data_IF_014140534778
#
_entry.id   IF_014140534778
#
_cell.length_a   1.000
_cell.length_b   1.000
_cell.length_c   1.000
_cell.angle_alpha   90.00
_cell.angle_beta   90.00
_cell.angle_gamma   90.00
#
_symmetry.space_group_name_H-M   'P 1'
#
loop_
_entity.id
_entity.type
_entity.pdbx_description
1 polymer ?
#
# COMPACT_ATOMS: atom_id res chain seq x y z
N UNK A 1 -4.68 43.91 13.49
CA UNK A 1 -5.76 42.60 13.06
C UNK A 1 -5.26 42.41 11.74
N UNK A 2 -4.80 41.10 12.09
CA UNK A 2 -4.23 40.28 10.62
C UNK A 2 -4.48 39.03 11.18
N UNK A 3 -6.04 38.34 10.22
CA UNK A 3 -6.39 37.42 10.92
C UNK A 3 -7.40 36.34 9.93
N UNK A 4 -7.78 37.15 8.79
CA UNK A 4 -8.88 36.11 7.55
C UNK A 4 -7.74 35.95 6.76
N UNK A 5 -7.29 36.64 6.30
CA UNK A 5 -6.65 35.99 4.74
C UNK A 5 -5.75 35.00 5.33
N UNK A 6 -4.81 34.59 6.51
CA UNK A 6 -3.86 33.62 6.34
C UNK A 6 -4.72 31.86 6.80
N UNK A 7 -5.76 32.27 7.32
CA UNK A 7 -6.57 31.25 7.91
C UNK A 7 -7.01 30.38 6.20
N UNK A 8 -7.23 31.35 5.23
CA UNK A 8 -8.06 30.92 4.15
C UNK A 8 -6.85 30.17 3.41
N UNK A 9 -5.48 30.81 3.61
CA UNK A 9 -4.07 30.05 2.70
C UNK A 9 -3.93 29.37 3.46
N UNK A 10 -4.31 28.66 4.68
CA UNK A 10 -3.79 27.51 4.98
C UNK A 10 -4.85 25.95 5.05
N UNK A 11 -5.96 26.75 5.03
CA UNK A 11 -7.37 25.63 4.26
C UNK A 11 -6.85 25.31 3.09
N UNK A 12 -6.68 26.11 2.51
CA UNK A 12 -6.64 25.68 0.70
C UNK A 12 -5.48 25.00 0.55
N UNK A 13 -4.17 25.14 1.33
CA UNK A 13 -3.34 24.21 1.30
C UNK A 13 -3.20 22.76 1.61
N UNK A 14 -4.13 22.70 2.40
CA UNK A 14 -4.55 21.42 3.30
C UNK A 14 -4.94 20.60 2.37
N UNK A 15 -6.15 21.16 1.55
CA UNK A 15 -7.26 20.46 0.71
C UNK A 15 -6.05 20.39 -0.86
N UNK A 16 -5.62 21.35 -0.87
CA UNK A 16 -4.29 20.77 -2.09
C UNK A 16 -3.51 19.76 -1.81
N UNK A 17 -3.08 19.14 -0.22
CA UNK A 17 -2.44 17.92 -0.12
C UNK A 17 -3.02 16.89 -0.08
N UNK A 18 -4.42 16.95 0.46
CA UNK A 18 -4.83 16.12 0.08
C UNK A 18 -5.28 15.62 -0.76
N UNK A 19 -5.75 16.44 -1.67
CA UNK A 19 -5.69 15.92 -3.09
C UNK A 19 -4.64 15.52 -3.60
N UNK A 20 -3.84 16.34 -3.59
CA UNK A 20 -2.08 15.07 -3.96
C UNK A 20 -1.47 13.64 -3.57
N UNK A 21 -2.10 13.98 -2.02
CA UNK A 21 -1.68 12.60 -1.59
C UNK A 21 -2.97 11.97 -1.97
N UNK A 22 -4.63 11.64 -2.02
CA UNK A 22 -5.02 10.90 -2.67
C UNK A 22 -4.85 10.28 -4.15
N UNK A 23 -4.00 11.01 -5.11
CA UNK A 23 -3.46 10.65 -6.46
C UNK A 23 -2.28 10.17 -6.49
N UNK A 24 -1.66 10.30 -5.28
CA UNK A 24 -0.20 10.19 -5.34
C UNK A 24 -0.41 8.50 -4.95
N UNK A 25 -1.22 7.60 -4.16
CA UNK A 25 -1.19 6.52 -3.69
C UNK A 25 -2.43 6.15 -5.07
N UNK A 26 -3.46 6.77 -5.87
CA UNK A 26 -4.27 5.91 -6.98
C UNK A 26 -2.83 5.84 -7.71
N UNK A 27 -1.97 6.40 -8.75
CA UNK A 27 -1.01 6.42 -9.19
C UNK A 27 -0.22 5.85 -8.64
N UNK A 28 0.50 5.35 -7.66
CA UNK A 28 1.34 4.06 -6.85
C UNK A 28 1.15 2.77 -6.76
N UNK A 29 -0.78 2.72 -6.62
CA UNK A 29 -1.71 1.58 -6.93
C UNK A 29 -0.99 0.99 -8.27
N UNK A 30 -1.39 2.00 -8.99
CA UNK A 30 -1.52 1.33 -10.70
C UNK A 30 -0.50 1.19 -11.36
N UNK A 31 0.47 2.13 -11.05
CA UNK A 31 1.88 1.55 -11.47
C UNK A 31 2.10 0.03 -10.81
N UNK A 32 1.82 -0.22 -9.69
CA UNK A 32 2.29 -1.45 -8.93
C UNK A 32 1.60 -2.52 -9.30
N UNK A 33 0.28 -2.17 -9.82
CA UNK A 33 -0.65 -3.31 -10.42
C UNK A 33 -0.29 -3.24 -11.91
N UNK A 34 -0.18 -2.20 -12.71
CA UNK A 34 0.41 -2.83 -14.46
C UNK A 34 1.90 -3.65 -14.24
N UNK A 35 2.75 -3.26 -13.40
CA UNK A 35 4.08 -3.80 -12.75
C UNK A 35 3.79 -5.33 -13.16
N UNK A 36 2.86 -5.92 -11.89
CA UNK A 36 2.43 -6.86 -11.38
C UNK A 36 2.18 -7.68 -12.90
N UNK A 37 0.74 -7.19 -13.21
CA UNK A 37 0.28 -7.98 -14.82
C UNK A 37 1.09 -8.17 -15.67
N UNK A 38 2.61 -6.69 -16.00
CA UNK A 38 3.41 -7.90 -17.00
C UNK A 38 3.65 -9.25 -16.94
N UNK A 39 3.65 -9.63 -15.24
CA UNK A 39 4.41 -11.20 -14.91
C UNK A 39 3.64 -11.87 -14.52
N UNK A 40 1.99 -11.39 -14.92
CA UNK A 40 1.11 -12.49 -14.32
C UNK A 40 0.75 -12.38 -13.53
N UNK A 41 0.56 -11.68 -12.62
CA UNK A 41 0.05 -11.03 -11.34
C UNK A 41 -1.26 -10.06 -11.70
N UNK A 42 -2.40 -11.06 -10.79
CA UNK A 42 -3.75 -10.77 -10.96
C UNK A 42 -4.82 -10.37 -9.80
N UNK A 43 -5.46 -9.46 -9.87
CA UNK A 43 -6.72 -9.31 -8.96
C UNK A 43 -7.42 -10.01 -9.77
N UNK A 44 -8.05 -11.15 -8.85
CA UNK A 44 -8.92 -12.34 -8.93
C UNK A 44 -10.11 -11.82 -9.03
N UNK A 45 -10.99 -11.91 -9.73
CA UNK A 45 -12.43 -11.61 -9.58
C UNK A 45 -13.31 -12.74 -8.82
N UNK A 46 -12.67 -14.10 -10.03
CA UNK A 46 -13.93 -15.45 -9.70
C UNK A 46 -12.79 -16.85 -9.21
N UNK A 47 -12.23 -16.44 -7.64
CA UNK A 47 -10.95 -17.35 -7.47
C UNK A 47 -12.22 -18.22 -6.95
N UNK A 48 -11.99 -19.55 -6.53
CA UNK A 48 -12.55 -20.30 -5.48
C UNK A 48 -12.11 -20.45 -4.52
N UNK A 49 -10.76 -20.02 -4.29
CA UNK A 49 -9.22 -19.77 -3.23
C UNK A 49 -10.12 -18.53 -2.84
N UNK A 50 -10.37 -18.51 -1.84
CA UNK A 50 -10.72 -17.09 -0.58
C UNK A 50 -9.41 -17.27 0.87
N UNK A 51 -8.57 -16.26 0.84
CA UNK A 51 -8.49 -16.39 2.44
C UNK A 51 -9.28 -16.02 3.17
N UNK A 52 -8.82 -16.66 4.97
CA UNK A 52 -9.92 -15.64 5.59
C UNK A 52 -9.69 -13.84 5.67
N UNK A 53 -10.76 -13.27 5.73
CA UNK A 53 -11.28 -11.67 5.23
C UNK A 53 -10.39 -10.65 6.62
N UNK A 54 -9.50 -9.46 5.83
CA UNK A 54 -8.70 -8.79 6.55
C UNK A 54 -9.75 -7.51 7.59
N UNK A 55 -9.21 -7.47 8.52
CA UNK A 55 -10.34 -6.56 9.30
C UNK A 55 -9.47 -5.23 8.74
N UNK A 56 -10.11 -4.13 8.86
CA UNK A 56 -9.74 -2.64 9.36
C UNK A 56 -9.18 -2.29 9.93
N UNK A 57 -7.95 -1.40 10.17
CA UNK A 57 -7.31 -1.14 11.15
C UNK A 57 -8.16 0.25 12.14
N UNK A 58 -8.18 0.98 13.22
CA UNK A 58 -9.30 0.98 13.98
C UNK A 58 -9.23 2.65 13.11
N UNK A 59 -8.23 3.21 12.72
CA UNK A 59 -8.03 4.60 12.36
C UNK A 59 -7.92 4.56 10.59
N UNK A 60 -8.32 3.60 9.83
CA UNK A 60 -8.13 2.60 8.57
C UNK A 60 -9.51 3.61 7.78
N UNK A 61 -9.50 3.35 6.49
CA UNK A 61 -10.74 3.70 5.96
C UNK A 61 -10.89 2.17 4.79
N UNK A 62 -11.96 2.01 4.14
CA UNK A 62 -12.27 0.72 3.19
C UNK A 62 -11.30 0.95 1.87
N UNK A 63 -11.78 2.30 1.59
CA UNK A 63 -11.14 2.24 0.27
C UNK A 63 -9.10 1.73 0.45
N UNK A 64 -8.32 2.39 1.47
CA UNK A 64 -7.20 2.37 1.36
C UNK A 64 -6.80 0.76 2.10
N UNK A 65 -7.47 0.06 2.69
CA UNK A 65 -7.76 -1.43 3.15
C UNK A 65 -7.47 -2.53 1.86
N UNK A 66 -8.82 -1.80 1.15
CA UNK A 66 -9.11 -2.66 -0.73
C UNK A 66 -8.05 -2.50 -1.29
N UNK A 67 -7.02 -1.16 -1.52
CA UNK A 67 -5.79 -0.63 -2.29
C UNK A 67 -4.99 -1.57 -2.15
N UNK A 68 -4.60 -1.61 -0.83
CA UNK A 68 -3.71 -1.93 0.01
C UNK A 68 -3.47 -3.83 -0.40
N UNK A 69 -4.83 -4.71 -0.52
CA UNK A 69 -5.05 -5.84 -0.26
C UNK A 69 -4.81 -6.09 -1.80
N UNK A 70 -5.65 -5.55 -2.80
CA UNK A 70 -5.97 -5.84 -4.62
C UNK A 70 -4.11 -5.85 -4.75
N UNK A 71 -3.09 -5.18 -4.07
CA UNK A 71 -1.61 -4.83 -4.52
C UNK A 71 -1.32 -6.06 -4.01
N UNK A 72 -1.68 -6.36 -2.68
CA UNK A 72 -1.05 -8.02 -2.48
C UNK A 72 -1.42 -8.80 -2.99
N UNK A 73 -2.56 -8.73 -3.56
CA UNK A 73 -3.46 -9.92 -3.82
C UNK A 73 -2.90 -10.13 -5.45
N UNK A 74 -2.60 -9.13 -6.23
CA UNK A 74 -2.29 -8.89 -7.89
C UNK A 74 -0.25 -9.83 -7.33
N UNK A 75 0.60 -9.32 -5.94
CA UNK A 75 2.03 -9.69 -5.83
C UNK A 75 1.70 -11.73 -5.43
N UNK A 76 0.75 -11.73 -4.79
CA UNK A 76 0.70 -13.25 -4.51
C UNK A 76 0.07 -14.27 -5.66
N UNK A 77 -0.57 -13.21 -6.43
CA UNK A 77 -0.96 -14.31 -7.51
C UNK A 77 -0.18 -14.00 -8.77
N UNK A 78 1.48 -13.45 -8.30
CA UNK A 78 2.06 -13.93 -9.13
C UNK A 78 3.75 -14.85 -8.94
N UNK A 79 2.75 -15.38 -7.70
CA UNK A 79 4.29 -16.63 -7.68
C UNK A 79 3.81 -17.80 -8.16
N UNK A 80 3.98 -18.91 -8.35
CA UNK A 80 3.88 -20.10 -8.51
C UNK A 80 3.14 -20.83 -7.10
N UNK A 81 2.72 -21.80 -7.32
CA UNK A 81 2.51 -22.90 -6.00
C UNK A 81 3.95 -23.14 -5.65
N UNK A 82 4.70 -23.58 -6.25
CA UNK A 82 6.21 -23.70 -5.71
C UNK A 82 7.03 -22.59 -4.92
N UNK A 83 6.62 -21.48 -5.33
CA UNK A 83 7.28 -20.25 -4.64
C UNK A 83 7.11 -19.61 -3.83
N UNK A 84 5.39 -19.51 -3.44
CA UNK A 84 4.51 -19.74 -2.33
C UNK A 84 4.65 -20.79 -0.88
N UNK A 85 4.86 -21.95 -1.38
CA UNK A 85 4.92 -22.78 -0.43
C UNK A 85 6.00 -22.91 0.45
N UNK A 86 7.43 -22.79 -0.55
CA UNK A 86 8.73 -22.69 -0.70
C UNK A 86 9.14 -21.29 0.57
N UNK A 87 7.98 -19.82 0.35
CA UNK A 87 8.75 -19.01 1.27
C UNK A 87 7.44 -18.84 2.15
N UNK A 88 6.54 -19.52 2.22
CA UNK A 88 6.17 -19.11 3.34
C UNK A 88 6.86 -20.58 4.54
N UNK A 89 7.47 -21.60 4.07
CA UNK A 89 7.99 -22.71 4.71
C UNK A 89 9.27 -21.84 5.06
N UNK A 90 10.18 -21.14 4.49
CA UNK A 90 11.34 -20.68 4.85
C UNK A 90 10.89 -19.29 5.61
N UNK A 91 10.12 -18.65 5.99
CA UNK A 91 9.62 -17.77 6.88
C UNK A 91 9.59 -17.72 8.39
N UNK A 92 11.10 -17.06 8.85
CA UNK A 92 11.49 -17.65 10.28
C UNK A 92 11.44 -16.09 10.65
N UNK A 93 10.19 -14.93 10.39
CA UNK A 93 10.21 -13.91 10.98
C UNK A 93 10.65 -12.32 9.94
N UNK A 94 10.51 -11.30 10.13
CA UNK A 94 10.52 -10.16 9.62
C UNK A 94 11.95 -10.20 9.34
N UNK A 95 12.68 -9.93 8.21
CA UNK A 95 14.12 -9.19 8.05
C UNK A 95 14.34 -7.96 8.28
N UNK A 96 15.34 -7.63 8.74
CA UNK A 96 15.71 -6.13 9.36
C UNK A 96 15.64 -5.29 7.13
N UNK A 97 14.72 -4.74 6.82
CA UNK A 97 14.46 -3.79 6.15
C UNK A 97 14.47 -2.52 6.32
N UNK A 98 15.52 -2.06 6.89
CA UNK A 98 14.90 -0.63 7.53
C UNK A 98 15.43 0.49 6.95
N UNK A 99 16.25 0.55 5.68
CA UNK A 99 17.36 1.13 5.13
C UNK A 99 16.18 1.21 3.75
N UNK A 100 15.99 0.02 3.46
CA UNK A 100 14.79 -0.17 2.31
C UNK A 100 13.64 0.74 2.83
N UNK A 101 12.64 0.51 3.78
CA UNK A 101 11.93 1.73 4.15
C UNK A 101 12.08 2.92 4.32
N UNK A 102 13.12 2.95 4.95
CA UNK A 102 13.60 4.59 4.75
C UNK A 102 13.88 5.33 3.64
N UNK A 103 14.29 4.83 3.42
CA UNK A 103 14.25 4.96 1.30
C UNK A 103 13.06 5.05 0.18
N UNK A 104 12.15 4.30 0.46
CA UNK A 104 10.84 4.48 -0.08
C UNK A 104 10.24 5.31 0.24
N UNK A 105 10.12 5.53 2.12
CA UNK A 105 9.73 6.71 2.72
C UNK A 105 10.29 8.08 1.97
N UNK A 106 11.85 8.37 1.98
CA UNK A 106 12.11 9.33 1.09
C UNK A 106 11.83 9.88 -0.53
N UNK A 107 11.89 8.50 -1.26
CA UNK A 107 11.54 8.98 -2.28
C UNK A 107 9.50 9.20 -2.67
N UNK A 108 8.87 8.75 -1.56
CA UNK A 108 7.48 9.27 -1.80
C UNK A 108 7.69 10.65 -0.82
N UNK A 109 8.67 11.32 -0.28
CA UNK A 109 8.36 12.27 0.54
C UNK A 109 8.89 13.39 -0.88
N UNK A 110 9.99 13.09 -1.16
CA UNK A 110 10.03 13.74 -2.98
C UNK A 110 9.38 14.16 -3.77
N UNK A 111 8.39 12.96 -4.04
CA UNK A 111 7.38 12.91 -5.29
C UNK A 111 5.77 13.97 -4.66
N UNK A 112 5.97 13.35 -3.12
CA UNK A 112 4.93 14.45 -2.80
C UNK A 112 5.23 15.73 -2.54
N UNK A 113 6.15 16.05 -2.45
CA UNK A 113 6.98 17.68 -2.70
C UNK A 113 6.82 18.35 -3.59
N UNK A 114 7.43 17.74 -4.40
CA UNK A 114 7.17 17.92 -6.38
C UNK A 114 5.48 18.00 -7.11
N UNK A 115 4.93 17.08 -6.39
CA UNK A 115 3.29 17.21 -6.82
C UNK A 115 2.31 18.39 -6.02
N UNK A 116 2.84 18.57 -4.92
CA UNK A 116 2.23 19.22 -3.77
C UNK A 116 2.80 21.05 -4.35
N UNK A 117 3.71 21.09 -4.64
CA UNK A 117 4.37 22.40 -5.50
C UNK A 117 3.90 22.86 -6.46
N UNK A 118 3.63 22.03 -7.40
CA UNK A 118 2.95 21.94 -8.81
C UNK A 118 1.51 22.40 -8.95
N UNK A 119 0.84 21.49 -7.69
CA UNK A 119 -0.73 22.27 -7.32
C UNK A 119 -0.92 23.10 -6.74
N UNK A 120 -0.08 23.69 -5.81
CA UNK A 120 0.14 24.94 -5.23
C UNK A 120 0.29 26.41 -6.26
N UNK A 121 1.27 25.69 -6.98
CA UNK A 121 1.65 27.11 -8.02
C UNK A 121 0.32 27.18 -9.10
N UNK A 122 0.01 25.48 -9.37
CA UNK A 122 -0.97 25.86 -10.32
C UNK A 122 -2.38 26.69 -9.67
N UNK A 123 -2.69 26.48 -8.23
CA UNK A 123 -3.73 27.40 -7.54
C UNK A 123 -3.37 28.90 -7.44
N UNK A 124 -2.31 29.39 -7.87
CA UNK A 124 -1.92 30.36 -7.76
C UNK A 124 -1.36 31.03 -6.66
N UNK A 125 -1.09 30.33 -5.78
CA UNK A 125 0.17 30.29 -4.99
C UNK A 125 1.66 30.73 -4.96
N UNK A 126 1.76 32.32 -4.23
CA UNK A 126 3.17 32.80 -4.31
C UNK A 126 4.40 31.96 -4.32
N UNK A 127 5.44 31.60 -4.60
CA UNK A 127 6.71 31.16 -4.51
C UNK A 127 6.75 30.93 -2.84
N UNK A 128 6.96 32.18 -2.57
CA UNK A 128 7.49 32.18 -0.96
C UNK A 128 6.97 31.40 -0.34
N UNK A 129 5.51 31.38 -0.62
CA UNK A 129 4.72 30.63 0.38
C UNK A 129 4.38 29.27 0.33
N UNK A 130 4.48 28.77 -1.22
CA UNK A 130 4.86 27.67 -1.31
C UNK A 130 6.09 27.20 -0.57
N UNK A 131 7.45 27.90 -0.73
CA UNK A 131 8.70 27.24 -0.05
C UNK A 131 8.43 27.02 1.64
N UNK A 132 7.47 27.38 2.30
CA UNK A 132 7.24 27.81 3.57
C UNK A 132 6.15 26.36 4.24
N UNK A 133 5.42 26.35 3.03
CA UNK A 133 4.26 24.95 3.38
C UNK A 133 4.62 23.61 2.88
N UNK A 134 5.12 23.70 1.71
CA UNK A 134 5.45 22.22 1.12
C UNK A 134 5.94 21.13 2.03
N UNK A 135 7.47 21.50 2.70
CA UNK A 135 7.58 20.82 3.06
C UNK A 135 7.41 19.70 4.41
N UNK A 136 6.71 21.32 5.10
CA UNK A 136 5.67 21.27 6.50
C UNK A 136 4.67 19.80 6.31
N UNK A 137 4.08 20.60 5.53
CA UNK A 137 2.44 19.70 5.19
C UNK A 137 3.13 18.32 4.60
N UNK A 138 4.26 18.21 3.48
CA UNK A 138 4.37 16.53 2.85
C UNK A 138 4.99 16.21 4.45
N UNK A 139 5.53 16.40 5.24
CA UNK A 139 6.37 16.03 6.55
C UNK A 139 4.73 15.42 7.49
N UNK A 140 3.88 16.43 7.89
CA UNK A 140 2.74 15.87 8.52
C UNK A 140 2.02 14.82 7.92
N UNK A 141 1.54 14.67 6.01
CA UNK A 141 0.98 13.52 5.85
C UNK A 141 2.25 12.48 6.60
N UNK A 142 3.52 12.53 5.83
CA UNK A 142 4.29 11.02 6.17
C UNK A 142 4.41 10.96 7.46
N UNK A 143 3.80 11.30 8.57
CA UNK A 143 3.84 11.12 9.68
C UNK A 143 2.73 9.93 10.04
N UNK A 144 1.56 9.57 9.21
CA UNK A 144 1.06 8.89 8.80
C UNK A 144 0.70 7.63 7.75
N UNK A 145 2.29 7.28 7.53
CA UNK A 145 2.18 6.46 6.56
C UNK A 145 3.26 5.48 6.95
N UNK A 146 3.73 4.46 6.35
CA UNK A 146 4.60 3.48 6.54
C UNK A 146 4.60 2.99 4.74
N UNK A 147 5.97 2.26 4.75
CA UNK A 147 6.15 1.63 3.19
C UNK A 147 5.75 0.59 3.38
N UNK A 148 5.58 0.14 2.39
CA UNK A 148 4.54 -0.35 1.57
C UNK A 148 5.36 -1.95 1.01
N UNK A 149 5.52 -3.19 1.44
CA UNK A 149 5.78 -4.11 0.91
C UNK A 149 4.80 -4.29 -0.15
N UNK A 150 5.13 -5.04 -1.47
CA UNK A 150 4.61 -5.48 -2.84
C UNK A 150 3.82 -6.61 -2.39
N UNK A 151 4.58 -7.71 -1.26
CA UNK A 151 3.40 -8.90 -0.67
C UNK A 151 4.49 -8.85 0.48
N UNK A 152 3.77 -8.73 1.73
CA UNK A 152 4.13 -8.88 3.00
C UNK A 152 5.02 -9.89 3.23
N UNK A 153 6.58 -9.96 4.21
CA UNK A 153 6.96 -11.76 4.38
C UNK A 153 6.48 -12.31 4.50
N UNK A 154 5.39 -12.14 5.62
CA UNK A 154 4.29 -12.99 6.38
C UNK A 154 3.37 -13.94 5.22
N UNK A 155 3.27 -13.05 4.21
CA UNK A 155 2.31 -13.37 3.05
C UNK A 155 2.90 -14.52 2.19
N UNK A 156 4.71 -14.60 2.18
CA UNK A 156 5.25 -15.48 1.31
C UNK A 156 6.06 -14.25 0.51
N UNK A 157 5.85 -12.73 0.44
CA UNK A 157 7.09 -11.98 -0.19
C UNK A 157 8.66 -12.11 -0.06
N UNK A 158 9.02 -11.44 -0.90
CA UNK A 158 10.29 -10.79 -1.23
C UNK A 158 10.73 -9.93 -0.75
N UNK A 159 10.64 -9.43 0.17
CA UNK A 159 10.83 -7.80 0.74
C UNK A 159 10.59 -6.48 -0.46
N UNK A 160 10.19 -6.76 -1.79
CA UNK A 160 10.20 -5.94 -2.23
C UNK A 160 9.37 -4.95 -2.20
N UNK A 161 9.34 -3.40 -1.97
CA UNK A 161 8.89 -2.24 -1.97
C UNK A 161 7.55 -2.09 -2.79
N UNK A 162 6.43 -1.19 -2.51
CA UNK A 162 5.43 -1.10 -4.17
C UNK A 162 4.91 0.41 -3.52
N UNK A 163 6.14 1.41 -2.71
CA UNK A 163 5.70 2.71 -2.28
C UNK A 163 4.72 3.05 -0.65
N UNK A 164 4.62 3.85 -0.88
CA UNK A 164 3.85 4.03 0.69
C UNK A 164 2.30 4.06 0.69
N UNK A 165 1.83 3.58 2.31
CA UNK A 165 0.39 3.90 2.18
C UNK A 165 0.39 4.25 3.68
N UNK A 166 -1.12 5.04 4.10
CA UNK A 166 -1.72 4.91 5.95
C UNK A 166 -1.22 3.60 6.39
N UNK A 167 -0.48 3.73 7.99
CA UNK A 167 0.06 2.95 8.54
C UNK A 167 -1.00 2.19 9.13
N UNK A 168 -2.37 2.71 9.46
CA UNK A 168 -3.28 1.51 10.07
C UNK A 168 -3.85 0.25 9.29
N UNK A 169 -3.98 0.52 7.95
CA UNK A 169 -4.52 -0.51 7.24
C UNK A 169 -3.14 -1.07 6.78
N UNK A 170 -1.65 -0.70 6.55
CA UNK A 170 -0.72 -1.60 6.13
C UNK A 170 -0.50 -2.50 7.56
N UNK A 171 -0.31 -2.02 8.80
CA UNK A 171 -0.17 -2.77 9.66
C UNK A 171 -1.18 -3.70 10.41
N UNK A 172 -2.57 -3.28 10.08
CA UNK A 172 -3.94 -4.21 10.09
C UNK A 172 -3.50 -5.47 9.08
N UNK A 173 -3.08 -5.37 7.60
CA UNK A 173 -3.15 -6.47 6.74
C UNK A 173 -1.98 -6.92 7.73
N UNK A 174 -0.60 -6.33 7.89
CA UNK A 174 0.99 -7.66 8.64
C UNK A 174 0.51 -7.93 9.42
N UNK A 175 -0.32 -8.03 10.80
CA UNK A 175 -0.48 -8.19 11.81
C UNK A 175 -1.40 -9.49 11.31
N UNK A 176 -2.36 -9.83 10.26
CA UNK A 176 -3.10 -10.64 10.35
C UNK A 176 -2.61 -11.57 9.19
N UNK A 177 -1.38 -11.79 8.62
CA UNK A 177 -0.58 -12.91 8.10
C UNK A 177 -0.73 -14.10 9.06
N UNK A 178 -0.26 -14.14 9.94
CA UNK A 178 0.38 -14.83 10.78
C UNK A 178 -0.90 -15.91 11.14
N UNK A 179 -1.90 -15.44 11.02
CA UNK A 179 -3.31 -16.46 11.05
C UNK A 179 -4.05 -17.06 9.33
N UNK A 180 -3.43 -16.90 8.55
CA UNK A 180 -3.53 -16.77 7.64
C UNK A 180 -2.40 -17.70 6.64
N UNK A 181 -1.62 -18.06 7.43
CA UNK A 181 -0.37 -18.73 6.87
C UNK A 181 -0.14 -20.22 6.02
N UNK A 182 -1.07 -20.89 7.04
CA UNK A 182 -1.33 -22.29 6.94
C UNK A 182 -2.37 -22.14 6.04
N UNK A 183 -3.57 -21.75 6.04
CA UNK A 183 -4.40 -21.51 4.91
C UNK A 183 -3.57 -21.36 3.45
N UNK A 184 -2.54 -20.67 3.47
CA UNK A 184 -2.02 -20.48 1.97
C UNK A 184 -1.51 -21.47 1.59
N UNK A 185 -0.58 -22.02 2.76
CA UNK A 185 -0.02 -23.39 2.86
C UNK A 185 -0.98 -24.33 1.80
N UNK A 186 -1.67 -24.77 2.33
CA UNK A 186 -2.35 -25.83 1.94
C UNK A 186 -3.53 -25.29 0.59
N UNK A 187 -3.44 -24.22 0.30
CA UNK A 187 -3.74 -23.61 -1.00
C UNK A 187 -2.57 -23.69 -2.21
N UNK A 188 -1.59 -23.54 -2.03
CA UNK A 188 -0.65 -23.63 -1.80
C UNK A 188 -0.43 -24.98 -2.89
N UNK A 189 -0.47 -26.21 -2.05
CA UNK A 189 -0.49 -27.60 -2.32
C UNK A 189 -1.70 -28.11 -3.16
N UNK A 190 -2.67 -27.20 -2.95
CA UNK A 190 -3.83 -27.71 -4.18
C UNK A 190 -3.70 -27.06 -5.57
N UNK A 191 -3.19 -26.03 -5.36
CA UNK A 191 -2.74 -24.92 -6.98
C UNK A 191 -1.30 -26.38 -7.47
N UNK A 192 -0.51 -26.87 -6.77
CA UNK A 192 0.56 -27.59 -7.54
C UNK A 192 -0.11 -28.78 -7.58
N UNK A 193 -1.18 -29.66 -7.34
CA UNK A 193 -1.74 -30.87 -7.54
C UNK A 193 -2.26 -30.44 -8.74
N UNK A 194 -2.90 -29.56 -8.88
CA UNK A 194 -4.35 -29.02 -9.90
C UNK A 194 -3.18 -28.47 -11.79
N UNK A 195 -1.73 -28.66 -11.17
CA UNK A 195 -0.79 -28.22 -12.32
C UNK A 195 -1.07 -26.51 -12.40
N UNK A 196 -1.55 -25.99 -11.55
CA UNK A 196 -1.72 -23.95 -11.89
C UNK A 196 -0.13 -23.60 -11.77
N UNK A 197 -0.11 -22.71 -13.02
CA UNK A 197 1.35 -22.19 -13.12
C UNK A 197 1.42 -21.08 -12.12
N UNK A 198 0.25 -20.38 -11.87
CA UNK A 198 0.69 -19.12 -10.63
C UNK A 198 -0.57 -19.76 -9.99
N UNK A 199 -0.56 -18.89 -8.22
CA UNK A 199 -1.63 -18.54 -7.51
C UNK A 199 -2.93 -18.09 -7.89
N UNK A 200 -4.06 -18.22 -7.82
CA UNK A 200 -5.19 -17.87 -7.95
C UNK A 200 -6.03 -17.63 -6.94
N UNK A 201 -5.53 -16.50 -6.11
CA UNK A 201 -5.97 -16.64 -4.90
C UNK A 201 -6.53 -14.79 -4.44
N UNK A 202 -8.19 -14.92 -3.80
CA UNK A 202 -8.92 -13.80 -3.39
C UNK A 202 -8.19 -13.27 -1.59
N UNK A 203 -8.28 -12.28 -2.07
CA UNK A 203 -7.64 -11.57 -0.68
C UNK A 203 -9.31 -10.31 -0.49
N UNK A 204 -9.61 -9.85 0.65
CA UNK A 204 -10.82 -9.21 0.80
C UNK A 204 -11.45 -8.82 2.23
N UNK A 205 -11.76 -7.99 2.32
CA UNK A 205 -11.87 -6.94 3.88
C UNK A 205 -12.73 -8.33 4.34
N UNK A 206 -12.69 -7.96 5.52
CA UNK A 206 -14.14 -8.58 6.48
C UNK A 206 -15.52 -7.74 6.06
N UNK A 207 -16.86 -8.20 6.01
CA UNK A 207 -17.53 -7.84 6.36
C UNK A 207 -17.96 -6.54 7.20
N UNK A 208 -18.89 -5.74 7.38
CA UNK A 208 -19.45 -5.12 8.94
C UNK A 208 -19.90 -5.99 9.64
N UNK A 209 -19.52 -5.62 11.03
CA UNK A 209 -19.87 -6.15 12.09
C UNK A 209 -19.70 -7.84 12.38
N UNK A 210 -18.44 -8.26 11.55
CA UNK A 210 -18.09 -9.37 11.90
C UNK A 210 -16.69 -9.11 12.38
#
# INVERSE_FOLDING_TARGET
MAAPVVIVGAILVRLAAKKVLKQYLKNQSKQTLKRLGKRGGKICKNCKQRVKCFKKGKKGTDEELDRQLEMQEAALNNLTPDELETALKNFKGRPSDGNARAGERAKASRELERMLDNELRQGGVGAAERDRVVKSEVSRMMKGMDALHTLDWAGGGDGSMSGVGPKSENRSIGGSWSSRRQELLDMAQDAKKSGAENMSIKLQRCKPGV
#
